data_IF_675413867420
#
_entry.id   IF_675413867420
#
_cell.length_a   1.000
_cell.length_b   1.000
_cell.length_c   1.000
_cell.angle_alpha   90.00
_cell.angle_beta   90.00
_cell.angle_gamma   90.00
#
_symmetry.space_group_name_H-M   'P 1'
#
loop_
_entity.id
_entity.type
_entity.pdbx_description
1 polymer ?
#
# COMPACT_ATOMS: atom_id res chain seq x y z
N UNK A 1 14.33 4.43 11.05
CA UNK A 1 13.69 4.91 12.65
C UNK A 1 12.64 6.55 12.14
N UNK A 2 11.43 6.03 11.64
CA UNK A 2 10.65 7.14 10.66
C UNK A 2 8.99 6.94 11.21
N UNK A 3 8.92 6.04 12.03
CA UNK A 3 7.93 5.53 12.59
C UNK A 3 7.31 5.89 13.84
N UNK A 4 7.96 6.03 14.53
CA UNK A 4 7.62 6.79 15.99
C UNK A 4 6.63 7.77 16.24
N UNK A 5 6.81 9.22 15.32
CA UNK A 5 6.40 10.25 15.21
C UNK A 5 5.16 10.34 14.47
N UNK A 6 4.42 9.31 14.42
CA UNK A 6 3.21 9.29 13.46
C UNK A 6 1.75 9.31 14.00
N UNK A 7 1.67 10.21 15.17
CA UNK A 7 0.46 10.06 15.72
C UNK A 7 0.44 11.40 16.04
N UNK A 8 0.14 12.35 15.35
CA UNK A 8 -0.93 13.88 15.36
C UNK A 8 -2.43 13.04 15.69
N UNK A 9 -3.28 13.70 16.90
CA UNK A 9 -4.76 13.88 17.22
C UNK A 9 -5.64 13.82 15.96
N UNK A 10 -6.46 13.12 15.86
CA UNK A 10 -7.33 12.35 14.99
C UNK A 10 -7.80 14.28 14.67
N UNK A 11 -8.15 14.95 15.74
CA UNK A 11 -8.82 16.60 15.60
C UNK A 11 -7.55 17.04 14.33
N UNK A 12 -6.63 17.00 14.21
CA UNK A 12 -5.89 17.94 13.43
C UNK A 12 -6.01 17.18 12.03
N UNK A 13 -6.61 16.34 11.26
CA UNK A 13 -6.88 15.80 10.06
C UNK A 13 -8.68 15.93 10.20
N UNK A 14 -9.24 16.89 9.04
CA UNK A 14 -10.60 17.16 9.12
C UNK A 14 -11.69 16.31 8.65
N UNK A 15 -11.16 14.97 7.98
CA UNK A 15 -12.01 13.61 7.56
C UNK A 15 -12.14 12.70 8.64
N UNK A 16 -11.33 13.03 10.25
CA UNK A 16 -11.71 12.13 11.58
C UNK A 16 -11.13 11.04 11.12
N UNK A 17 -9.86 10.53 10.16
CA UNK A 17 -9.02 9.97 9.63
C UNK A 17 -7.43 9.37 10.03
N UNK A 18 -7.05 8.65 10.11
CA UNK A 18 -5.99 8.63 10.37
C UNK A 18 -4.82 8.23 8.72
N UNK A 19 -4.07 8.26 8.78
CA UNK A 19 -2.74 8.97 9.46
C UNK A 19 -2.53 10.43 8.88
N UNK A 20 -2.07 11.11 10.53
CA UNK A 20 -1.47 12.60 10.76
C UNK A 20 -0.22 12.71 10.88
N UNK A 21 0.56 13.70 10.26
CA UNK A 21 1.63 13.95 10.88
C UNK A 21 2.31 15.36 10.68
N UNK A 22 2.95 15.94 11.67
CA UNK A 22 3.30 17.60 12.04
C UNK A 22 4.39 17.64 12.20
N UNK A 23 4.73 18.56 11.37
CA UNK A 23 6.66 18.59 11.08
C UNK A 23 6.79 20.50 11.75
N UNK A 24 6.57 20.46 12.89
CA UNK A 24 7.07 21.84 13.06
C UNK A 24 5.25 23.25 13.15
N UNK A 25 5.52 24.08 12.39
CA UNK A 25 3.66 24.68 12.55
C UNK A 25 3.49 23.85 10.53
N UNK A 26 3.43 22.76 10.00
CA UNK A 26 3.30 22.03 8.83
C UNK A 26 2.38 21.05 9.59
N UNK A 27 1.32 20.56 9.26
CA UNK A 27 0.20 19.44 9.73
C UNK A 27 0.16 18.57 8.13
N UNK A 28 0.47 18.06 7.91
CA UNK A 28 -0.09 17.25 6.88
C UNK A 28 -1.46 15.87 6.74
N UNK A 29 -1.91 15.35 6.14
CA UNK A 29 -2.92 13.94 5.93
C UNK A 29 -2.76 13.73 4.56
N UNK A 30 -3.48 12.47 4.87
CA UNK A 30 -3.26 11.14 3.84
C UNK A 30 -2.15 10.91 3.53
N UNK A 31 -1.93 9.22 3.73
CA UNK A 31 -0.65 8.61 3.92
C UNK A 31 0.27 8.88 2.67
N UNK A 32 -0.44 8.82 1.43
CA UNK A 32 0.40 8.98 0.17
C UNK A 32 1.30 10.41 0.12
N UNK A 33 0.36 11.50 0.78
CA UNK A 33 1.25 12.79 0.50
C UNK A 33 2.17 13.15 1.57
N UNK A 34 1.50 12.22 2.88
CA UNK A 34 2.54 12.00 4.13
C UNK A 34 4.70 11.72 3.44
N UNK A 35 3.66 10.46 2.72
CA UNK A 35 4.98 9.88 2.50
C UNK A 35 5.88 10.38 1.08
N UNK A 36 4.75 11.15 0.36
CA UNK A 36 6.19 12.27 -0.26
C UNK A 36 6.76 12.52 0.06
N UNK A 37 5.96 13.64 1.32
CA UNK A 37 6.81 15.00 1.63
C UNK A 37 7.97 13.82 2.76
N UNK A 38 7.83 13.18 3.01
CA UNK A 38 8.84 11.92 4.29
C UNK A 38 10.16 12.06 3.24
N UNK A 39 9.56 11.61 2.15
CA UNK A 39 11.21 10.94 1.04
C UNK A 39 11.55 12.21 0.41
N UNK A 40 11.02 13.57 0.38
CA UNK A 40 11.71 14.85 0.06
C UNK A 40 12.41 15.37 0.54
N UNK A 41 11.93 15.11 2.52
CA UNK A 41 12.72 15.81 3.31
C UNK A 41 13.89 15.13 3.82
N UNK A 42 14.18 14.32 3.54
CA UNK A 42 15.35 13.31 3.11
C UNK A 42 15.81 12.57 1.63
N UNK A 43 15.63 13.33 0.89
CA UNK A 43 16.83 13.81 -0.61
C UNK A 43 16.41 12.23 -1.36
N UNK A 44 15.55 11.19 -1.05
CA UNK A 44 15.35 9.58 -1.14
C UNK A 44 15.11 9.68 -2.96
N UNK A 45 15.92 9.14 -3.33
CA UNK A 45 15.38 8.20 -4.89
C UNK A 45 14.50 7.70 -4.84
N UNK A 46 13.39 7.62 -4.31
CA UNK A 46 12.24 6.68 -4.10
C UNK A 46 11.48 7.00 -4.86
N UNK A 47 11.49 8.70 -5.25
CA UNK A 47 10.49 9.92 -5.89
C UNK A 47 11.17 9.82 -7.34
N UNK A 48 12.32 9.56 -7.56
CA UNK A 48 13.58 9.75 -8.61
C UNK A 48 12.78 11.42 -9.41
N UNK A 49 12.89 12.11 -8.48
CA UNK A 49 13.07 13.34 -8.68
C UNK A 49 13.73 14.37 -9.99
N UNK A 50 15.20 13.54 -9.54
CA UNK A 50 16.51 13.66 -10.70
C UNK A 50 16.09 13.14 -12.00
N UNK A 51 14.65 12.92 -12.41
CA UNK A 51 14.18 12.95 -13.81
C UNK A 51 12.43 12.62 -13.89
N UNK A 52 12.43 14.18 -15.26
CA UNK A 52 11.07 13.65 -14.85
C UNK A 52 10.32 12.82 -15.89
N UNK A 53 11.23 11.78 -16.40
CA UNK A 53 10.51 11.12 -17.03
C UNK A 53 10.19 9.84 -15.34
N UNK A 54 11.28 9.52 -15.26
CA UNK A 54 11.08 8.46 -14.29
C UNK A 54 10.26 8.84 -12.95
N UNK A 55 10.01 10.14 -12.56
CA UNK A 55 9.16 10.73 -11.49
C UNK A 55 8.07 10.53 -11.83
N UNK A 56 7.66 10.62 -13.29
CA UNK A 56 6.10 10.69 -13.43
C UNK A 56 5.26 9.76 -14.04
N UNK A 57 6.41 8.47 -13.99
CA UNK A 57 6.17 6.81 -13.98
C UNK A 57 5.52 6.72 -12.73
N UNK A 58 7.06 6.96 -11.52
CA UNK A 58 6.66 6.59 -10.35
C UNK A 58 4.68 7.26 -9.61
N UNK A 59 4.26 8.57 -10.01
CA UNK A 59 3.20 8.88 -10.05
C UNK A 59 2.19 8.81 -11.09
N UNK A 60 2.73 7.91 -11.71
CA UNK A 60 1.21 6.90 -12.46
C UNK A 60 0.91 5.88 -12.03
N UNK A 61 1.66 5.09 -11.52
CA UNK A 61 2.23 4.34 -10.69
C UNK A 61 1.41 3.90 -9.14
N UNK A 62 1.41 5.09 -8.76
CA UNK A 62 0.78 5.39 -7.02
C UNK A 62 -0.27 5.31 -7.34
N UNK A 63 -0.51 6.76 -8.09
CA UNK A 63 -2.50 6.75 -8.66
C UNK A 63 -2.98 5.52 -9.12
N UNK A 64 -2.04 4.62 -9.91
CA UNK A 64 -3.01 3.50 -10.19
C UNK A 64 -3.38 2.46 -8.96
N UNK A 65 -2.00 2.46 -8.29
CA UNK A 65 -2.28 1.85 -6.76
C UNK A 65 -3.47 2.42 -6.14
N UNK A 66 -3.19 3.40 -5.62
CA UNK A 66 -4.44 4.44 -5.07
C UNK A 66 -6.22 4.28 -5.37
N UNK A 67 -6.26 4.19 -6.91
CA UNK A 67 -7.31 3.79 -7.66
C UNK A 67 -8.25 2.53 -8.05
N UNK A 68 -6.95 1.59 -8.60
CA UNK A 68 -7.57 0.41 -8.83
C UNK A 68 -6.94 -1.03 -8.14
N UNK A 69 -5.73 -0.31 -7.41
CA UNK A 69 -5.66 -1.58 -6.26
C UNK A 69 -5.99 -1.19 -4.56
N UNK A 70 -5.47 -0.15 -3.87
CA UNK A 70 -6.43 0.51 -2.58
C UNK A 70 -7.64 0.38 -2.63
N UNK A 71 -8.53 0.63 -3.66
CA UNK A 71 -10.39 0.44 -3.72
C UNK A 71 -10.62 -0.99 -3.09
N UNK A 72 -10.62 -1.75 -3.57
CA UNK A 72 -10.62 -3.37 -3.82
C UNK A 72 -10.39 -4.19 -2.77
N UNK A 73 -8.84 -3.86 -2.32
CA UNK A 73 -8.37 -4.12 -1.14
C UNK A 73 -8.84 -3.58 0.19
N UNK A 74 -8.99 -2.36 0.17
CA UNK A 74 -9.53 -1.61 1.14
C UNK A 74 -11.09 -2.38 1.74
N UNK A 75 -11.88 -2.83 0.41
CA UNK A 75 -13.24 -3.77 0.38
C UNK A 75 -13.15 -4.98 1.52
N UNK A 76 -11.94 -5.73 0.59
CA UNK A 76 -11.84 -7.20 1.04
C UNK A 76 -11.16 -7.41 2.32
N UNK A 77 -10.25 -6.23 2.84
CA UNK A 77 -9.36 -6.26 3.99
C UNK A 77 -10.60 -6.02 5.28
N UNK A 78 -11.56 -4.88 4.64
CA UNK A 78 -12.67 -4.32 5.80
C UNK A 78 -13.21 -5.93 5.96
N UNK A 79 -13.98 -6.48 5.14
CA UNK A 79 -14.89 -7.56 4.95
C UNK A 79 -14.32 -8.94 5.63
N UNK A 80 -12.80 -9.14 5.29
CA UNK A 80 -12.83 -10.69 5.87
C UNK A 80 -11.70 -10.50 7.13
N UNK A 81 -11.46 -9.10 7.51
CA UNK A 81 -10.31 -8.75 8.84
C UNK A 81 -10.66 -7.94 9.61
N UNK A 82 -11.21 -6.64 9.43
CA UNK A 82 -11.64 -5.49 10.40
C UNK A 82 -12.99 -5.84 10.75
N UNK A 83 -14.58 -5.98 9.88
CA UNK A 83 -15.60 -6.35 10.56
C UNK A 83 -15.51 -7.56 11.47
N UNK A 84 -14.90 -8.27 11.32
CA UNK A 84 -15.02 -9.51 12.32
C UNK A 84 -13.90 -8.91 12.90
N UNK A 85 -13.49 -8.79 13.18
CA UNK A 85 -12.13 -9.16 14.20
C UNK A 85 -12.75 -7.27 15.39
N UNK A 86 -13.10 -6.60 14.95
CA UNK A 86 -13.18 -5.24 15.54
C UNK A 86 -14.68 -5.00 16.23
N UNK A 87 -15.72 -5.37 15.08
CA UNK A 87 -17.20 -5.41 14.80
C UNK A 87 -18.41 -6.64 15.40
N UNK A 88 -17.26 -7.66 15.39
CA UNK A 88 -18.25 -8.95 15.33
C UNK A 88 -19.01 -9.46 13.86
N UNK A 89 -19.18 -8.58 13.18
CA UNK A 89 -20.23 -8.87 11.89
C UNK A 89 -19.81 -10.01 11.08
N UNK A 90 -20.44 -10.46 10.09
CA UNK A 90 -20.11 -11.42 9.23
C UNK A 90 -19.75 -10.94 7.91
N UNK A 91 -18.58 -11.45 7.61
CA UNK A 91 -17.71 -11.14 5.93
C UNK A 91 -19.14 -11.28 5.28
N UNK A 92 -19.42 -10.55 4.23
CA UNK A 92 -20.23 -10.60 2.85
C UNK A 92 -19.87 -11.07 1.62
N UNK A 93 -19.70 -12.37 1.69
CA UNK A 93 -18.78 -13.36 0.29
C UNK A 93 -19.51 -12.25 -0.46
N UNK A 94 -20.24 -11.79 -0.95
CA UNK A 94 -20.92 -11.59 -2.17
C UNK A 94 -20.17 -9.80 -2.45
N UNK A 95 -19.95 -9.11 -1.75
CA UNK A 95 -19.08 -8.02 -1.76
C UNK A 95 -17.59 -8.14 -2.07
N UNK A 96 -17.29 -9.74 -0.95
CA UNK A 96 -15.51 -10.08 -1.24
C UNK A 96 -15.79 -10.34 -2.61
N UNK A 97 -16.22 -11.50 -3.25
CA UNK A 97 -15.86 -12.07 -4.86
C UNK A 97 -16.00 -10.89 -5.51
N UNK A 98 -16.82 -9.29 -5.74
CA UNK A 98 -17.06 -8.57 -6.49
C UNK A 98 -15.91 -7.99 -6.63
N UNK A 99 -15.31 -7.03 -5.65
CA UNK A 99 -14.00 -7.10 -5.13
C UNK A 99 -12.78 -7.90 -5.73
N UNK A 100 -12.73 -9.26 -5.22
CA UNK A 100 -11.59 -10.05 -5.75
C UNK A 100 -11.59 -10.03 -7.25
N UNK A 101 -12.72 -10.28 -7.79
CA UNK A 101 -12.80 -10.11 -9.43
C UNK A 101 -12.47 -8.95 -10.22
N UNK A 102 -12.77 -7.49 -9.33
CA UNK A 102 -12.39 -6.25 -9.81
C UNK A 102 -10.21 -6.12 -9.11
N UNK A 103 -10.21 -7.19 -8.24
CA UNK A 103 -8.73 -7.11 -8.32
C UNK A 103 -8.15 -7.82 -8.50
N UNK A 104 -8.79 -9.25 -9.90
CA UNK A 104 -7.82 -10.21 -10.55
C UNK A 104 -7.72 -9.11 -11.93
N UNK A 105 -8.50 -7.99 -12.10
CA UNK A 105 -8.26 -7.14 -13.15
C UNK A 105 -7.01 -6.38 -12.84
N UNK A 106 -7.01 -5.97 -12.02
CA UNK A 106 -5.69 -5.10 -11.88
C UNK A 106 -4.18 -5.74 -11.52
N UNK A 107 -4.57 -6.98 -11.18
CA UNK A 107 -3.25 -8.15 -11.20
C UNK A 107 -3.17 -8.83 -12.60
N UNK A 108 -3.79 -8.39 -13.60
CA UNK A 108 -3.60 -9.17 -14.69
C UNK A 108 -2.68 -8.14 -15.73
N UNK A 109 -3.19 -6.68 -15.26
CA UNK A 109 -2.28 -5.55 -15.52
C UNK A 109 -0.92 -5.28 -14.67
N UNK A 110 -0.96 -5.66 -13.37
CA UNK A 110 0.37 -5.98 -13.05
C UNK A 110 1.46 -6.52 -13.61
N UNK A 111 1.07 -8.18 -14.03
CA UNK A 111 1.47 -9.32 -14.28
C UNK A 111 1.94 -8.88 -15.47
N UNK A 112 1.31 -7.95 -16.59
CA UNK A 112 1.91 -7.65 -17.80
C UNK A 112 2.76 -6.74 -17.81
N UNK A 113 2.60 -5.73 -16.81
CA UNK A 113 3.67 -4.70 -16.71
C UNK A 113 5.15 -5.53 -16.06
N UNK A 114 4.83 -6.05 -15.03
CA UNK A 114 6.06 -7.00 -14.42
C UNK A 114 6.91 -7.80 -14.91
N UNK A 115 6.08 -8.03 -16.53
CA UNK A 115 7.10 -9.29 -17.67
C UNK A 115 7.82 -7.99 -18.19
N UNK A 116 7.64 -7.12 -18.13
CA UNK A 116 8.53 -5.84 -18.86
C UNK A 116 9.44 -4.78 -18.26
N UNK A 117 9.45 -5.05 -16.77
CA UNK A 117 9.97 -4.50 -15.84
C UNK A 117 10.16 -4.81 -14.55
N UNK A 118 11.21 -4.64 -13.35
CA UNK A 118 11.27 -4.99 -12.66
C UNK A 118 10.56 -4.79 -10.97
N UNK A 119 10.05 -3.36 -11.45
CA UNK A 119 9.17 -2.49 -10.47
C UNK A 119 8.27 -2.13 -11.36
N UNK A 120 7.03 -1.35 -10.78
CA UNK A 120 5.81 -0.52 -11.49
C UNK A 120 6.35 0.00 -12.11
N UNK A 121 7.29 1.14 -11.70
CA UNK A 121 7.78 2.56 -12.30
C UNK A 121 8.46 2.04 -13.79
N UNK A 122 9.83 1.32 -12.69
CA UNK A 122 11.07 1.03 -13.68
C UNK A 122 11.83 -0.39 -13.31
N UNK A 123 12.65 -0.06 -14.02
CA UNK A 123 14.05 -0.79 -13.60
C UNK A 123 14.81 -0.35 -11.85
N UNK A 124 13.82 0.19 -10.85
CA UNK A 124 14.24 0.94 -9.87
C UNK A 124 13.20 0.24 -9.01
N UNK A 125 12.87 0.75 -7.26
CA UNK A 125 12.29 0.28 -6.96
C UNK A 125 12.05 1.94 -6.36
N UNK A 126 10.10 2.00 -6.26
CA UNK A 126 9.83 3.44 -6.19
C UNK A 126 8.68 3.47 -4.75
N UNK A 127 7.95 4.89 -4.57
CA UNK A 127 6.90 4.98 -3.84
C UNK A 127 6.22 4.20 -4.22
N UNK A 128 6.20 4.09 -5.77
CA UNK A 128 4.98 3.26 -5.96
C UNK A 128 4.71 2.10 -5.59
N UNK A 129 6.11 1.08 -5.83
CA UNK A 129 5.90 -0.23 -5.09
C UNK A 129 5.53 -0.54 -3.44
N UNK A 130 6.68 0.78 -2.74
CA UNK A 130 6.14 0.47 -0.92
C UNK A 130 4.82 0.71 -0.65
N UNK A 131 4.29 1.40 -1.87
CA UNK A 131 2.64 1.84 -1.22
C UNK A 131 1.63 0.84 -1.02
N UNK A 132 2.24 -0.38 -1.89
CA UNK A 132 1.08 -1.77 -2.13
C UNK A 132 1.62 -2.54 -0.82
N UNK A 133 2.66 -2.31 -0.51
CA UNK A 133 3.37 -3.18 0.68
C UNK A 133 2.03 -3.70 2.03
N UNK A 134 1.08 -2.36 2.57
CA UNK A 134 0.83 -2.58 3.97
C UNK A 134 -0.72 -2.92 3.58
N UNK A 135 -1.63 -3.21 2.18
CA UNK A 135 -2.72 -3.74 2.18
C UNK A 135 -2.16 -5.36 1.40
N UNK A 136 -1.30 -5.48 0.31
CA UNK A 136 -0.71 -6.68 0.68
C UNK A 136 -0.24 -7.91 1.59
N UNK A 137 0.04 -7.06 2.88
CA UNK A 137 0.27 -7.78 3.57
C UNK A 137 -1.15 -8.14 4.37
N UNK A 138 -2.11 -7.79 4.64
CA UNK A 138 -3.07 -7.80 4.65
C UNK A 138 -3.83 -8.63 4.57
N UNK A 139 -4.02 -8.71 2.87
CA UNK A 139 -4.41 -9.72 2.02
C UNK A 139 -4.02 -11.23 2.60
N UNK A 140 -2.97 -11.35 2.06
CA UNK A 140 -2.08 -12.81 2.71
C UNK A 140 -2.39 -12.91 4.36
N UNK A 141 -3.06 -12.24 4.72
CA UNK A 141 -4.07 -12.96 6.10
C UNK A 141 -4.75 -13.17 6.13
N UNK A 142 -6.04 -13.15 5.12
CA UNK A 142 -7.46 -13.21 4.15
C UNK A 142 -7.14 -15.35 3.48
N UNK A 143 -8.56 -15.81 3.77
CA UNK A 143 -8.72 -16.91 3.22
C UNK A 143 -8.43 -16.65 1.29
N UNK A 144 -8.49 -15.45 0.78
CA UNK A 144 -8.39 -15.52 -0.87
C UNK A 144 -6.93 -15.14 -0.66
N UNK A 145 -5.61 -15.38 0.00
CA UNK A 145 -4.55 -15.13 -0.54
C UNK A 145 -3.77 -15.92 -1.97
N UNK A 146 -4.59 -16.82 -1.74
CA UNK A 146 -4.37 -18.10 -3.08
C UNK A 146 -4.45 -17.48 -4.53
N UNK A 147 -5.72 -16.04 -4.86
CA UNK A 147 -5.25 -15.71 -5.52
C UNK A 147 -4.15 -15.41 -6.46
N UNK A 148 -3.14 -15.23 -5.45
CA UNK A 148 -1.63 -14.77 -5.90
C UNK A 148 -0.91 -16.13 -6.60
N UNK A 149 -1.83 -17.02 -7.03
CA UNK A 149 -1.02 -18.29 -7.50
C UNK A 149 -1.31 -18.42 -9.07
N UNK A 150 -2.35 -17.41 -9.25
CA UNK A 150 -2.43 -16.95 -11.24
C UNK A 150 -1.88 -15.86 -10.92
N UNK A 151 -0.87 -15.30 -10.74
CA UNK A 151 -0.16 -13.95 -10.83
C UNK A 151 1.02 -14.19 -10.22
N UNK A 152 2.13 -15.31 -11.26
CA UNK A 152 3.41 -15.56 -10.55
C UNK A 152 4.37 -14.15 -10.43
N UNK A 153 4.06 -13.25 -11.27
CA UNK A 153 5.20 -12.02 -10.79
C UNK A 153 4.99 -11.03 -10.13
N UNK A 154 3.42 -11.14 -9.98
CA UNK A 154 2.88 -10.30 -8.94
C UNK A 154 2.89 -10.86 -7.49
N UNK A 155 2.85 -12.25 -7.32
CA UNK A 155 3.61 -12.92 -6.28
C UNK A 155 5.12 -12.68 -5.80
N UNK A 156 5.79 -13.01 -6.87
CA UNK A 156 7.36 -12.41 -6.64
C UNK A 156 7.96 -11.07 -6.61
N UNK A 157 7.09 -10.26 -7.05
CA UNK A 157 7.10 -8.72 -6.70
C UNK A 157 6.64 -8.54 -5.09
N UNK A 158 5.35 -9.00 -4.72
CA UNK A 158 4.99 -8.83 -3.07
C UNK A 158 5.91 -9.49 -2.10
N UNK A 159 6.77 -10.91 -2.28
CA UNK A 159 7.53 -11.60 -1.17
C UNK A 159 8.61 -10.64 -1.41
N UNK A 160 9.09 -10.06 -2.96
CA UNK A 160 10.50 -9.17 -2.42
C UNK A 160 10.27 -7.93 -1.76
N UNK A 161 9.38 -7.62 -1.78
CA UNK A 161 8.48 -6.41 -0.98
C UNK A 161 8.52 -6.97 0.74
N UNK A 162 7.51 -7.50 0.61
CA UNK A 162 7.62 -8.32 1.99
C UNK A 162 9.14 -8.84 2.29
N UNK A 163 10.13 -8.73 1.61
CA UNK A 163 11.19 -9.84 2.53
C UNK A 163 12.46 -8.29 2.87
N UNK A 164 11.74 -6.96 2.59
CA UNK A 164 12.91 -5.99 2.77
C UNK A 164 12.98 -5.61 4.19
N UNK A 165 14.45 -4.99 4.95
CA UNK A 165 14.42 -5.34 6.56
C UNK A 165 13.52 -4.13 6.64
N UNK A 166 13.21 -3.12 6.13
CA UNK A 166 12.40 -1.59 6.41
C UNK A 166 10.93 -2.14 6.79
N UNK A 167 10.37 -2.93 5.53
CA UNK A 167 9.27 -3.86 5.85
C UNK A 167 8.68 -4.51 6.96
N UNK A 168 10.17 -5.62 6.75
CA UNK A 168 10.06 -6.84 7.71
C UNK A 168 9.90 -6.14 9.62
N UNK A 169 10.42 -4.69 9.84
CA UNK A 169 10.65 -3.90 10.83
C UNK A 169 9.42 -3.29 11.08
N UNK A 170 7.99 -3.03 10.28
CA UNK A 170 6.98 -2.15 10.23
C UNK A 170 6.15 -3.91 10.92
N UNK A 171 6.55 -4.42 9.51
CA UNK A 171 5.20 -5.67 10.12
C UNK A 171 5.05 -6.22 11.66
N UNK A 172 6.66 -6.24 12.56
CA UNK A 172 6.93 -6.53 14.04
C UNK A 172 6.30 -5.40 14.55
N UNK A 173 6.28 -3.83 14.33
CA UNK A 173 5.61 -2.84 14.73
C UNK A 173 4.16 -3.14 14.69
N UNK A 174 3.49 -3.42 13.76
CA UNK A 174 2.21 -4.20 13.63
C UNK A 174 1.76 -4.45 14.40
N UNK A 175 2.61 -6.27 14.49
CA UNK A 175 2.22 -7.39 15.62
C UNK A 175 2.22 -7.09 16.92
N UNK A 176 3.03 -5.78 17.31
CA UNK A 176 3.67 -5.78 18.67
C UNK A 176 2.13 -4.85 19.20
N UNK A 177 1.71 -4.10 18.42
CA UNK A 177 0.45 -2.95 18.79
C UNK A 177 -1.02 -3.67 18.72
N UNK A 178 -1.15 -5.09 18.00
CA UNK A 178 -2.19 -5.98 17.95
C UNK A 178 -2.46 -6.65 19.49
#
# INVERSE_FOLDING_TARGET
MILMDLFVCVSSQPFGQVPALQDGDLVLFESRAISRYVLRKNSSELLKEGSLGDSARVDVWLEVESHHFDRPMAVIIYQCLVLPVYFGGKTDEKIVEENLETLRKTFRVYEDRLSRSTYLAGDFISLADLSHFPTAYYLLATPHAGMLDEFPRVKAWIDGMLARPAVIKVIEMMKASA
#
